data_IF_378353323185
#
_entry.id   IF_378353323185
#
_cell.length_a   1.000
_cell.length_b   1.000
_cell.length_c   1.000
_cell.angle_alpha   90.00
_cell.angle_beta   90.00
_cell.angle_gamma   90.00
#
_symmetry.space_group_name_H-M   'P 1'
#
loop_
_entity.id
_entity.type
_entity.pdbx_description
1 polymer ?
#
# COMPACT_ATOMS: atom_id res chain seq x y z
N UNK A 1 11.63 -6.79 37.04
CA UNK A 1 11.39 -7.50 35.85
C UNK A 1 9.84 -6.92 35.26
N UNK A 2 8.71 -6.99 36.28
CA UNK A 2 7.59 -6.61 35.95
C UNK A 2 6.95 -5.04 34.81
N UNK A 3 7.61 -4.23 35.88
CA UNK A 3 8.23 -2.68 34.95
C UNK A 3 8.63 -2.51 33.95
N UNK A 4 9.76 -3.32 33.35
CA UNK A 4 9.98 -3.42 31.82
C UNK A 4 9.71 -3.83 31.18
N UNK A 5 8.37 -5.13 31.37
CA UNK A 5 7.82 -5.98 30.64
C UNK A 5 6.76 -4.79 30.19
N UNK A 6 6.10 -4.27 31.13
CA UNK A 6 5.18 -3.03 31.10
C UNK A 6 5.48 -2.38 30.02
N UNK A 7 6.73 -1.57 30.24
CA UNK A 7 7.59 -0.59 29.15
C UNK A 7 7.49 -1.09 27.59
N UNK A 8 8.24 -1.87 27.89
CA UNK A 8 8.26 -2.45 26.52
C UNK A 8 6.91 -2.75 25.50
N UNK A 9 6.01 -3.75 26.51
CA UNK A 9 4.76 -3.92 25.82
C UNK A 9 3.58 -2.10 25.33
N UNK A 10 4.32 -1.47 26.29
CA UNK A 10 3.68 0.07 25.72
C UNK A 10 4.58 0.43 24.51
N UNK A 11 5.66 0.30 24.42
CA UNK A 11 6.55 0.85 23.17
C UNK A 11 6.47 -0.06 22.07
N UNK A 12 5.33 -1.55 21.94
CA UNK A 12 5.34 -1.81 21.13
C UNK A 12 4.16 -1.55 20.59
N UNK A 13 2.86 -1.39 21.42
CA UNK A 13 1.44 -0.71 20.64
C UNK A 13 2.08 0.86 20.28
N UNK A 14 2.48 1.25 20.65
CA UNK A 14 3.17 2.85 20.48
C UNK A 14 3.34 2.62 18.67
N UNK A 15 4.56 1.58 18.29
CA UNK A 15 5.16 1.25 17.15
C UNK A 15 4.29 0.63 16.25
N UNK A 16 3.20 -0.25 16.79
CA UNK A 16 2.36 -0.64 16.00
C UNK A 16 0.79 0.52 15.47
N UNK A 17 0.76 1.26 16.54
CA UNK A 17 -0.14 2.29 16.25
C UNK A 17 0.55 3.58 15.37
N UNK A 18 1.54 3.49 16.10
CA UNK A 18 2.59 4.83 14.83
C UNK A 18 2.45 4.31 13.71
N UNK A 19 2.97 3.30 13.40
CA UNK A 19 2.54 2.55 11.94
C UNK A 19 1.51 2.96 11.29
N UNK A 20 0.68 2.39 11.76
CA UNK A 20 -0.58 2.48 11.08
C UNK A 20 -1.51 3.67 11.27
N UNK A 21 -1.33 4.75 12.06
CA UNK A 21 -1.73 6.22 11.69
C UNK A 21 -0.49 6.80 10.43
N UNK A 22 0.48 6.54 10.27
CA UNK A 22 1.06 6.74 9.17
C UNK A 22 0.36 6.19 8.11
N UNK A 23 0.55 4.96 7.72
CA UNK A 23 0.40 4.34 6.89
C UNK A 23 -1.25 4.63 6.29
N UNK A 24 -2.00 5.43 7.13
CA UNK A 24 -3.42 5.54 6.65
C UNK A 24 -3.98 7.22 6.66
N UNK A 25 -3.00 8.29 7.72
CA UNK A 25 -3.32 9.56 7.45
C UNK A 25 -2.35 10.39 7.56
N UNK A 26 -1.07 9.82 7.42
CA UNK A 26 0.12 10.70 6.75
C UNK A 26 0.05 10.70 4.95
N UNK A 27 0.08 12.13 4.56
CA UNK A 27 0.10 12.86 3.14
C UNK A 27 0.90 12.25 2.19
N UNK A 28 2.16 11.14 2.56
CA UNK A 28 2.78 10.23 1.66
C UNK A 28 2.59 8.71 1.62
N UNK A 29 1.54 8.56 3.00
CA UNK A 29 0.82 7.32 3.07
C UNK A 29 2.32 5.78 3.35
N UNK A 30 3.14 6.58 3.95
CA UNK A 30 4.38 5.82 4.66
C UNK A 30 4.66 5.39 5.52
N UNK A 31 4.30 4.22 6.36
CA UNK A 31 3.80 3.69 7.16
C UNK A 31 5.42 2.99 7.17
N UNK A 32 6.48 2.64 7.89
CA UNK A 32 8.33 2.09 7.82
C UNK A 32 7.52 0.50 7.68
N UNK A 33 7.22 0.48 8.54
CA UNK A 33 6.67 -1.33 8.68
C UNK A 33 6.07 -1.70 7.97
N UNK A 34 4.50 -1.31 7.50
CA UNK A 34 3.98 -1.55 6.63
C UNK A 34 4.45 -1.41 4.96
N UNK A 35 5.43 -0.80 4.62
CA UNK A 35 6.38 -0.46 3.29
C UNK A 35 7.74 -1.46 3.28
N UNK A 36 7.78 -1.97 4.71
CA UNK A 36 9.14 -3.37 4.67
C UNK A 36 8.22 -4.56 4.36
N UNK A 37 7.15 -5.06 5.15
CA UNK A 37 6.20 -5.71 4.57
C UNK A 37 5.99 -6.09 3.81
N UNK A 38 5.49 -5.31 2.97
CA UNK A 38 5.03 -5.28 1.50
C UNK A 38 5.76 -5.59 0.27
N UNK A 39 7.48 -4.83 0.53
CA UNK A 39 8.31 -4.80 -0.37
C UNK A 39 9.10 -6.36 -0.05
N UNK A 40 9.03 -6.45 1.28
CA UNK A 40 9.24 -7.65 1.16
C UNK A 40 8.72 -9.00 0.61
N UNK A 41 7.42 -9.20 0.65
CA UNK A 41 6.78 -9.99 0.17
C UNK A 41 6.53 -9.41 -1.32
N UNK A 42 7.11 -8.64 -2.22
CA UNK A 42 7.40 -8.15 -3.49
C UNK A 42 8.51 -9.02 -4.14
N UNK A 43 9.54 -8.74 -3.45
CA UNK A 43 10.56 -9.07 -3.13
C UNK A 43 10.61 -10.39 -3.22
N UNK A 44 10.38 -11.13 -2.88
CA UNK A 44 10.23 -12.61 -2.55
C UNK A 44 9.06 -13.32 -3.59
N UNK A 45 8.09 -12.58 -4.16
CA UNK A 45 7.43 -13.10 -5.30
C UNK A 45 8.10 -12.62 -6.84
N UNK A 46 9.07 -11.82 -6.82
CA UNK A 46 10.02 -11.41 -7.77
C UNK A 46 11.06 -12.65 -7.74
N UNK A 47 11.42 -12.85 -6.91
CA UNK A 47 12.11 -14.20 -6.64
C UNK A 47 12.23 -15.48 -6.98
N UNK A 48 10.68 -15.46 -6.97
CA UNK A 48 9.62 -16.91 -7.62
C UNK A 48 9.27 -16.71 -8.67
N UNK A 49 9.37 -15.78 -9.80
CA UNK A 49 9.21 -15.63 -11.14
C UNK A 49 7.70 -14.76 -10.73
N UNK A 50 7.34 -14.03 -10.12
CA UNK A 50 5.69 -13.53 -10.10
C UNK A 50 4.62 -14.38 -10.06
N UNK A 51 4.56 -15.58 -8.87
CA UNK A 51 4.15 -16.97 -9.26
C UNK A 51 2.55 -16.04 -8.44
N UNK A 52 2.41 -15.66 -7.67
CA UNK A 52 1.58 -14.95 -6.83
C UNK A 52 0.57 -13.95 -7.61
N UNK A 53 1.33 -13.49 -9.01
CA UNK A 53 0.76 -12.97 -9.69
C UNK A 53 0.20 -11.16 -9.13
N UNK A 54 -1.46 -11.38 -9.53
CA UNK A 54 -2.14 -10.24 -8.68
C UNK A 54 -2.85 -9.97 -7.42
N UNK A 55 -2.38 -11.33 -7.08
CA UNK A 55 -2.35 -11.50 -5.35
C UNK A 55 -1.39 -10.89 -4.50
N UNK A 56 -0.68 -10.28 -5.00
CA UNK A 56 0.62 -9.65 -4.26
C UNK A 56 0.28 -8.54 -3.33
N UNK A 57 -0.62 -7.95 -4.32
CA UNK A 57 -0.69 -6.53 -3.77
C UNK A 57 -1.69 -6.81 -2.27
N UNK A 58 -3.06 -7.66 -2.71
CA UNK A 58 -3.86 -7.64 -1.69
C UNK A 58 -3.40 -8.64 -0.87
N UNK A 59 -2.63 -9.59 -0.36
CA UNK A 59 -1.48 -10.45 0.10
C UNK A 59 -0.62 -9.69 0.82
N UNK A 60 -0.13 -8.32 0.43
CA UNK A 60 0.98 -7.77 0.88
C UNK A 60 -0.23 -6.54 1.97
N UNK A 61 -0.75 -6.29 1.82
CA UNK A 61 -1.75 -5.33 2.82
C UNK A 61 -2.66 -6.19 3.96
N UNK A 62 -3.29 -7.46 3.56
CA UNK A 62 -3.70 -8.66 4.64
C UNK A 62 -2.36 -8.72 5.39
N UNK A 63 -1.35 -9.05 4.77
CA UNK A 63 0.02 -9.55 5.59
C UNK A 63 0.70 -8.27 6.75
N UNK A 64 0.38 -7.28 6.11
CA UNK A 64 0.30 -5.59 6.95
C UNK A 64 -0.77 -5.93 7.81
N UNK A 65 -1.82 -6.07 8.20
CA UNK A 65 -3.08 -5.91 9.15
C UNK A 65 -2.24 -7.02 10.12
N UNK A 66 -2.60 -8.05 9.96
CA UNK A 66 -1.64 -9.37 10.49
C UNK A 66 -0.60 -8.77 11.39
N UNK A 67 0.34 -8.26 11.02
CA UNK A 67 1.41 -7.47 11.80
C UNK A 67 0.99 -6.33 12.82
N UNK A 68 -0.06 -5.48 12.33
CA UNK A 68 -0.10 -4.76 13.04
C UNK A 68 -0.95 -5.24 14.11
N UNK A 69 -2.29 -6.58 14.64
CA UNK A 69 -2.82 -7.34 15.22
C UNK A 69 -1.75 -7.78 16.38
N UNK A 70 -0.82 -8.44 15.46
CA UNK A 70 0.23 -9.14 16.11
C UNK A 70 0.85 -8.27 17.31
N UNK A 71 1.75 -7.39 16.67
CA UNK A 71 1.93 -5.95 17.75
C UNK A 71 1.17 -5.94 18.64
N UNK A 72 -0.20 -5.71 18.79
CA UNK A 72 -1.01 -5.39 19.36
C UNK A 72 -1.29 -6.22 20.44
N UNK A 73 -1.32 -7.73 20.14
CA UNK A 73 -1.38 -8.90 21.27
C UNK A 73 -0.64 -9.06 21.98
N UNK A 74 0.60 -8.62 21.15
CA UNK A 74 1.75 -8.75 22.08
C UNK A 74 2.61 -8.15 22.60
N UNK A 75 2.12 -6.82 22.76
CA UNK A 75 2.55 -5.40 23.28
C UNK A 75 1.52 -6.11 24.49
N UNK A 76 -0.05 -5.69 24.18
CA UNK A 76 -0.78 -6.03 25.78
C UNK A 76 -0.39 -7.11 26.37
N UNK A 77 0.01 -8.64 25.70
CA UNK A 77 0.27 -9.50 26.25
C UNK A 77 1.21 -9.60 27.85
N UNK A 78 2.22 -8.83 26.91
CA UNK A 78 3.72 -8.06 27.92
C UNK A 78 3.16 -7.37 29.03
N UNK A 79 2.26 -6.53 28.88
CA UNK A 79 1.59 -5.63 29.99
C UNK A 79 0.75 -6.64 30.83
N UNK A 80 -0.08 -7.76 30.59
CA UNK A 80 -1.01 -8.44 31.63
C UNK A 80 -0.08 -9.42 32.12
N UNK A 81 1.31 -9.88 31.23
CA UNK A 81 2.17 -11.55 32.17
C UNK A 81 2.39 -11.28 33.22
N UNK A 82 2.81 -10.10 33.95
CA UNK A 82 3.33 -9.55 35.17
C UNK A 82 2.21 -10.13 36.51
N UNK A 83 1.06 -10.02 36.10
CA UNK A 83 -0.03 -10.09 36.42
C UNK A 83 -0.97 -11.23 36.59
N UNK A 84 -0.27 -12.15 35.86
CA UNK A 84 -1.32 -13.55 35.38
C UNK A 84 -0.43 -14.50 36.44
N UNK A 85 -1.14 -15.16 36.93
CA UNK A 85 -2.73 -15.35 37.40
C UNK A 85 -3.11 -14.76 37.95
N UNK A 86 -2.37 -14.00 39.17
CA UNK A 86 -2.81 -13.54 40.51
C UNK A 86 -3.62 -11.16 40.12
N UNK A 87 -3.59 -11.29 39.13
CA UNK A 87 -4.72 -10.02 38.57
C UNK A 87 -5.66 -10.43 38.23
N UNK A 88 -5.96 -11.93 37.67
CA UNK A 88 -7.08 -12.36 37.16
C UNK A 88 -8.55 -12.97 38.05
N UNK A 89 -9.41 -13.22 38.10
CA UNK A 89 -10.38 -14.13 38.42
C UNK A 89 -10.66 -15.09 37.26
N UNK A 90 -10.46 -16.55 37.36
CA UNK A 90 -11.29 -17.61 36.77
C UNK A 90 -12.24 -18.03 36.58
N UNK A 91 -12.98 -18.37 35.64
CA UNK A 91 -14.43 -18.97 35.77
C UNK A 91 -14.12 -20.33 36.26
N UNK A 92 -14.82 -20.76 37.30
CA UNK A 92 -15.46 -22.18 37.84
C UNK A 92 -15.24 -23.45 36.87
N UNK A 93 -14.26 -24.12 37.11
CA UNK A 93 -14.04 -25.29 36.24
C UNK A 93 -12.14 -24.71 35.29
N UNK A 94 -11.87 -23.71 35.40
CA UNK A 94 -10.77 -23.37 34.66
C UNK A 94 -9.98 -23.27 35.73
N UNK A 95 -8.55 -24.28 35.59
CA UNK A 95 -7.71 -24.10 36.63
C UNK A 95 -6.32 -22.76 35.83
N UNK A 96 -6.41 -22.36 36.75
CA UNK A 96 -5.41 -21.11 36.01
C UNK A 96 -3.51 -21.83 36.21
N UNK A 97 -3.15 -22.99 36.76
CA UNK A 97 -2.26 -23.37 36.57
C UNK A 97 -1.99 -24.63 35.45
N UNK A 98 -3.06 -24.65 34.80
CA UNK A 98 -2.87 -25.37 33.67
C UNK A 98 -2.17 -25.21 32.69
N UNK A 99 -2.00 -23.95 32.45
CA UNK A 99 -0.96 -23.31 31.32
C UNK A 99 0.06 -22.17 31.66
N UNK A 100 1.04 -22.40 30.50
CA UNK A 100 1.58 -21.00 31.25
C UNK A 100 1.16 -19.76 31.48
N UNK A 101 1.65 -19.15 31.98
CA UNK A 101 1.23 -17.54 32.12
C UNK A 101 1.87 -16.93 30.66
N UNK A 102 2.77 -16.89 30.45
CA UNK A 102 2.78 -16.48 28.76
C UNK A 102 1.78 -16.71 27.95
N UNK A 103 1.19 -17.81 27.66
CA UNK A 103 -0.03 -18.31 27.01
C UNK A 103 -1.13 -17.57 27.25
N UNK A 104 -1.56 -17.48 28.74
CA UNK A 104 -2.66 -16.95 28.98
C UNK A 104 -2.71 -15.22 29.15
N UNK A 105 -1.42 -14.86 29.07
CA UNK A 105 -1.58 -13.58 28.67
C UNK A 105 -1.62 -13.31 27.65
N UNK A 106 -1.41 -14.24 26.55
CA UNK A 106 -1.53 -14.01 24.85
C UNK A 106 -3.34 -14.09 24.79
N UNK A 107 -3.59 -15.33 25.70
CA UNK A 107 -4.76 -15.42 25.14
C UNK A 107 -6.31 -14.15 25.63
N UNK A 108 -5.59 -13.77 27.04
CA UNK A 108 -6.46 -12.96 27.26
C UNK A 108 -6.53 -11.44 26.64
N UNK A 109 -5.41 -11.25 26.29
CA UNK A 109 -4.96 -10.01 25.44
C UNK A 109 -6.08 -10.10 24.09
N UNK A 110 -5.91 -11.39 22.95
CA UNK A 110 -6.53 -12.10 21.52
C UNK A 110 -7.81 -11.65 22.19
N UNK A 111 -8.33 -12.35 23.17
CA UNK A 111 -9.70 -11.88 23.51
C UNK A 111 -10.30 -10.46 23.64
N UNK A 112 -9.77 -9.67 24.33
CA UNK A 112 -9.92 -8.39 24.50
C UNK A 112 -9.62 -7.36 23.46
N UNK A 113 -8.86 -7.99 22.94
CA UNK A 113 -8.72 -7.15 21.40
C UNK A 113 -9.24 -7.34 20.91
N UNK A 114 -9.68 -8.74 20.27
CA UNK A 114 -10.96 -8.65 19.64
C UNK A 114 -12.93 -8.81 19.81
N UNK A 115 -12.45 -7.71 21.19
CA UNK A 115 -13.87 -7.60 22.08
C UNK A 115 -14.47 -8.61 22.13
N UNK A 116 -13.82 -10.07 22.24
CA UNK A 116 -15.06 -11.23 22.49
C UNK A 116 -15.21 -11.76 24.08
N UNK A 117 -14.44 -11.07 24.81
CA UNK A 117 -14.77 -10.98 26.24
C UNK A 117 -15.57 -12.23 26.58
N UNK A 118 -14.80 -13.13 26.52
CA UNK A 118 -15.68 -14.78 27.40
C UNK A 118 -15.62 -14.24 28.71
N UNK A 119 -15.53 -13.94 29.08
CA UNK A 119 -15.68 -13.92 30.88
C UNK A 119 -14.64 -14.64 31.84
N UNK A 120 -14.65 -15.53 30.68
CA UNK A 120 -13.57 -17.04 31.57
C UNK A 120 -13.00 -16.36 32.37
N UNK A 121 -11.85 -15.50 32.09
CA UNK A 121 -10.70 -14.70 32.37
C UNK A 121 -11.23 -13.12 32.45
N UNK A 122 -10.93 -12.77 34.01
CA UNK A 122 -11.57 -11.24 34.14
C UNK A 122 -11.07 -10.86 34.79
N UNK A 123 -10.09 -9.22 34.64
CA UNK A 123 -9.37 -8.47 35.65
C UNK A 123 -10.24 -8.25 36.74
N UNK A 124 -9.31 -8.22 37.64
CA UNK A 124 -9.64 -7.98 39.03
C UNK A 124 -8.75 -6.94 39.65
N UNK A 125 -7.89 -7.12 39.39
CA UNK A 125 -6.24 -5.85 39.62
C UNK A 125 -7.04 -4.57 39.18
N UNK A 126 -6.63 -3.44 40.48
CA UNK A 126 -7.26 -2.16 39.25
C UNK A 126 -6.52 -1.51 38.17
N UNK A 127 -5.05 -1.70 38.11
CA UNK A 127 -4.29 -1.10 36.83
C UNK A 127 -5.24 -1.80 35.86
N UNK A 128 -4.97 -3.48 35.57
CA UNK A 128 -5.63 -3.89 34.32
C UNK A 128 -6.73 -3.93 33.86
N UNK A 129 -7.43 -3.50 35.01
CA UNK A 129 -9.00 -3.31 34.80
C UNK A 129 -9.37 -1.98 34.70
N UNK A 130 -8.67 -1.28 34.30
CA UNK A 130 -8.61 0.15 33.24
C UNK A 130 -8.31 0.14 32.18
N UNK A 131 -6.90 -0.71 31.86
CA UNK A 131 -6.36 -0.58 31.06
C UNK A 131 -7.20 -1.17 30.00
N UNK A 132 -8.05 -2.60 30.27
CA UNK A 132 -7.96 -3.33 29.61
C UNK A 132 -9.23 -3.09 28.12
N UNK A 133 -10.12 -1.85 28.90
CA UNK A 133 -11.12 -1.37 28.02
C UNK A 133 -10.51 -0.36 26.82
N UNK A 134 -9.51 0.07 27.15
CA UNK A 134 -8.44 0.76 26.61
C UNK A 134 -7.98 -0.24 25.32
N UNK A 135 -7.33 -1.05 25.16
CA UNK A 135 -6.83 -2.67 24.43
C UNK A 135 -8.06 -2.74 23.55
N UNK A 136 -9.50 -3.08 24.16
CA UNK A 136 -10.65 -3.34 23.33
C UNK A 136 -11.21 -2.54 22.30
N UNK A 137 -11.03 -0.64 22.32
CA UNK A 137 -10.96 0.43 21.56
C UNK A 137 -9.79 0.38 20.55
N UNK A 138 -8.73 0.07 21.24
CA UNK A 138 -7.57 -0.35 20.04
C UNK A 138 -7.83 -1.64 19.19
N UNK A 139 -8.18 -2.61 19.57
CA UNK A 139 -8.98 -3.14 18.85
C UNK A 139 -9.56 -3.00 17.74
N UNK A 140 -10.46 -2.63 18.34
CA UNK A 140 -11.56 -1.88 17.54
C UNK A 140 -11.29 -0.75 16.09
N UNK A 141 -10.45 0.02 16.44
CA UNK A 141 -9.39 1.20 15.63
C UNK A 141 -8.74 0.64 14.96
N UNK A 142 -7.72 -0.75 15.67
CA UNK A 142 -7.55 -1.48 14.14
C UNK A 142 -7.99 -1.98 13.08
N UNK A 143 -9.46 -2.50 13.29
CA UNK A 143 -10.09 -3.19 12.70
C UNK A 143 -10.94 -2.48 11.17
N UNK A 144 -11.32 -0.92 11.98
CA UNK A 144 -11.76 0.25 11.23
C UNK A 144 -10.32 0.46 10.67
N UNK A 145 -9.41 0.81 10.72
CA UNK A 145 -8.10 1.35 10.09
C UNK A 145 -8.26 0.25 8.87
N UNK A 146 -7.99 -0.53 9.14
CA UNK A 146 -7.99 -1.87 7.54
C UNK A 146 -9.02 -2.03 7.00
N UNK A 147 -10.71 -1.87 7.49
CA UNK A 147 -11.49 -1.49 6.56
C UNK A 147 -11.29 -0.40 5.76
N UNK A 148 -10.95 1.22 6.57
CA UNK A 148 -10.89 2.01 5.38
C UNK A 148 -9.78 1.84 4.84
N UNK A 149 -8.56 1.23 5.07
CA UNK A 149 -7.34 1.02 4.07
C UNK A 149 -7.69 0.58 2.88
N UNK A 150 -8.32 -0.88 3.13
CA UNK A 150 -9.00 -1.70 1.96
C UNK A 150 -9.57 -0.54 1.04
N UNK A 151 -10.59 0.23 1.60
CA UNK A 151 -11.70 1.03 0.73
C UNK A 151 -10.69 2.13 0.09
N UNK A 152 -10.42 2.58 0.65
CA UNK A 152 -9.27 3.85 -0.21
C UNK A 152 -8.14 3.49 -1.65
N UNK A 153 -7.62 1.46 -1.17
CA UNK A 153 -6.93 1.46 -2.39
C UNK A 153 -7.93 1.77 -3.75
N UNK A 154 -8.77 1.01 -3.49
CA UNK A 154 -9.72 0.68 -5.02
C UNK A 154 -10.27 2.20 -6.07
N UNK A 155 -10.26 3.16 -5.63
CA UNK A 155 -9.86 4.42 -6.39
C UNK A 155 -9.58 4.70 -7.22
N UNK A 156 -7.28 4.46 -6.69
CA UNK A 156 -6.13 4.66 -7.08
C UNK A 156 -6.30 3.84 -8.25
N UNK A 157 -6.55 2.23 -8.25
CA UNK A 157 -6.45 1.38 -9.16
C UNK A 157 -7.21 1.50 -10.31
N UNK A 158 -8.51 1.76 -10.01
CA UNK A 158 -9.19 2.12 -10.93
C UNK A 158 -8.93 3.16 -11.97
N UNK A 159 -8.51 4.30 -11.25
CA UNK A 159 -7.88 5.40 -12.39
C UNK A 159 -6.49 4.95 -13.12
N UNK A 160 -5.56 4.09 -12.42
CA UNK A 160 -4.48 3.64 -12.90
C UNK A 160 -4.76 2.51 -14.53
N UNK A 161 -5.97 1.77 -14.16
CA UNK A 161 -6.60 0.93 -15.13
C UNK A 161 -7.13 1.63 -15.91
N UNK A 162 -7.96 3.09 -15.68
CA UNK A 162 -8.33 3.61 -17.03
C UNK A 162 -7.55 4.05 -17.51
N UNK A 163 -6.53 5.23 -17.40
CA UNK A 163 -5.74 5.44 -17.91
C UNK A 163 -4.27 4.22 -18.83
N UNK A 164 -4.21 3.41 -18.08
CA UNK A 164 -3.69 2.06 -19.12
C UNK A 164 -4.86 1.50 -20.73
N UNK A 165 -6.51 1.43 -19.77
CA UNK A 165 -7.22 1.50 -21.37
C UNK A 165 -7.17 2.40 -22.27
N UNK A 166 -6.86 3.93 -21.69
CA UNK A 166 -6.91 5.26 -22.51
C UNK A 166 -5.51 4.91 -23.86
N UNK A 167 -4.30 4.85 -22.73
CA UNK A 167 -3.11 4.42 -23.51
C UNK A 167 -3.34 3.13 -24.73
N UNK A 168 -4.00 2.44 -24.16
CA UNK A 168 -4.03 1.34 -25.26
C UNK A 168 -5.14 1.49 -26.37
N UNK A 169 -6.08 2.09 -25.93
CA UNK A 169 -7.10 2.45 -26.91
C UNK A 169 -6.32 3.62 -28.22
N UNK A 170 -5.52 4.45 -27.23
CA UNK A 170 -4.90 5.18 -28.61
C UNK A 170 -4.37 4.61 -29.28
N UNK A 171 -3.18 3.92 -29.08
CA UNK A 171 -2.51 3.28 -29.76
C UNK A 171 -3.39 1.78 -31.04
N UNK A 172 -3.83 1.38 -30.24
CA UNK A 172 -5.08 0.61 -31.18
C UNK A 172 -5.59 1.16 -32.12
N UNK A 173 -5.85 2.56 -32.15
CA UNK A 173 -6.49 3.61 -32.77
C UNK A 173 -5.00 4.34 -34.10
N UNK A 174 -3.66 3.90 -33.17
CA UNK A 174 -2.93 4.73 -34.39
C UNK A 174 -2.44 5.89 -34.20
N UNK A 175 -2.80 6.59 -33.21
CA UNK A 175 -2.76 8.44 -32.70
C UNK A 175 -1.54 8.42 -32.88
N UNK A 176 -0.24 8.43 -32.72
CA UNK A 176 1.23 8.41 -32.47
C UNK A 176 1.17 8.42 -34.34
N UNK A 177 0.91 7.86 -35.05
CA UNK A 177 1.36 7.88 -36.35
C UNK A 177 0.39 8.64 -37.24
N UNK A 178 -0.74 9.24 -36.94
CA UNK A 178 -1.72 10.19 -37.43
C UNK A 178 -1.74 11.36 -37.37
N UNK A 179 -0.51 11.89 -35.62
CA UNK A 179 -0.42 12.79 -35.35
C UNK A 179 0.66 14.04 -36.57
N UNK A 180 0.86 13.91 -37.69
CA UNK A 180 1.60 14.62 -38.36
C UNK A 180 0.13 15.56 -39.29
N UNK A 181 -1.10 14.43 -39.45
CA UNK A 181 -2.20 14.59 -40.22
C UNK A 181 -3.49 15.04 -39.51
N UNK A 182 -3.43 15.27 -38.10
CA UNK A 182 -4.61 15.58 -36.54
C UNK A 182 -4.43 17.35 -36.96
N UNK A 183 -5.61 17.55 -36.76
CA UNK A 183 -5.80 18.86 -36.61
C UNK A 183 -5.12 19.35 -35.02
N UNK A 184 -4.39 20.72 -34.85
CA UNK A 184 -3.68 21.19 -33.80
C UNK A 184 -4.33 21.51 -32.40
N UNK A 185 -5.87 22.00 -32.51
CA UNK A 185 -6.37 22.05 -31.47
C UNK A 185 -6.90 20.17 -30.92
N UNK A 186 -7.29 19.34 -31.74
CA UNK A 186 -8.11 18.09 -31.22
C UNK A 186 -6.26 17.48 -30.65
N UNK A 187 -5.26 17.51 -31.35
CA UNK A 187 -3.93 16.90 -30.76
C UNK A 187 -3.63 17.77 -29.19
N UNK A 188 -3.85 18.90 -29.32
CA UNK A 188 -3.27 19.52 -27.67
C UNK A 188 -4.21 19.17 -26.73
N UNK A 189 -5.81 19.04 -27.02
CA UNK A 189 -6.85 18.66 -25.96
C UNK A 189 -6.41 17.03 -25.67
N UNK A 190 -6.06 16.21 -26.70
CA UNK A 190 -5.31 14.93 -26.44
C UNK A 190 -4.52 15.05 -25.49
N UNK A 191 -3.27 15.71 -26.07
CA UNK A 191 -2.11 15.52 -24.75
C UNK A 191 -2.50 16.18 -23.33
N UNK A 192 -3.33 17.00 -23.19
CA UNK A 192 -3.37 17.89 -22.35
C UNK A 192 -4.03 17.09 -21.37
N UNK A 193 -5.11 16.36 -21.67
CA UNK A 193 -6.28 15.19 -21.28
C UNK A 193 -5.44 14.12 -20.43
N UNK A 194 -4.59 13.45 -21.28
CA UNK A 194 -3.21 12.53 -20.79
C UNK A 194 -2.22 12.85 -19.84
N UNK A 195 -1.71 14.26 -19.97
CA UNK A 195 -1.55 14.68 -19.11
C UNK A 195 -2.22 14.96 -17.39
N UNK A 196 -3.43 15.10 -17.92
CA UNK A 196 -4.16 15.57 -16.62
C UNK A 196 -3.96 14.06 -15.67
N UNK A 197 -4.48 13.09 -16.72
CA UNK A 197 -4.89 11.72 -16.16
C UNK A 197 -3.46 11.14 -15.29
N UNK A 198 -2.19 11.61 -16.12
CA UNK A 198 -0.98 10.88 -15.29
C UNK A 198 -0.84 11.45 -14.47
N UNK A 199 -0.98 13.08 -14.20
CA UNK A 199 -0.82 13.72 -13.02
C UNK A 199 -1.66 13.11 -11.88
N UNK A 200 -2.96 12.98 -11.76
CA UNK A 200 -3.75 12.40 -11.14
C UNK A 200 -3.17 10.76 -10.88
N UNK A 201 -3.00 10.10 -11.43
CA UNK A 201 -2.18 8.69 -11.53
C UNK A 201 -0.80 8.94 -10.31
N UNK A 202 -0.16 10.09 -10.85
CA UNK A 202 1.05 10.35 -10.26
C UNK A 202 0.88 10.61 -8.53
N UNK A 203 -0.56 11.49 -8.37
CA UNK A 203 -0.67 11.41 -7.40
C UNK A 203 -0.98 10.37 -6.50
N UNK A 204 -1.79 10.07 -6.84
CA UNK A 204 -2.43 8.72 -5.91
C UNK A 204 -1.15 7.52 -5.86
N UNK A 205 -0.22 7.32 -6.80
CA UNK A 205 0.75 6.49 -6.23
C UNK A 205 1.71 7.23 -4.95
N UNK A 206 2.05 8.48 -4.92
CA UNK A 206 2.48 9.05 -3.75
C UNK A 206 1.74 9.41 -2.49
N UNK A 207 0.37 9.12 -2.53
CA UNK A 207 -0.65 8.77 -1.60
C UNK A 207 -0.60 7.22 -1.15
N UNK A 208 -0.58 6.62 -2.02
CA UNK A 208 -0.96 5.28 -2.30
C UNK A 208 -0.10 4.56 -2.39
N UNK A 209 1.23 4.52 -2.17
CA UNK A 209 2.60 3.78 -2.27
C UNK A 209 2.17 1.98 -2.70
N UNK A 210 1.35 1.70 -2.22
CA UNK A 210 0.95 0.11 -1.88
C UNK A 210 0.31 0.03 -3.12
N UNK A 211 -0.20 0.70 -3.91
CA UNK A 211 -0.81 0.43 -5.18
C UNK A 211 0.07 0.23 -6.30
N UNK A 212 1.60 0.10 -6.48
CA UNK A 212 2.79 0.04 -6.97
C UNK A 212 2.72 -1.43 -7.08
N UNK A 213 2.60 -2.33 -6.10
CA UNK A 213 2.83 -3.82 -5.86
C UNK A 213 1.78 -4.57 -6.41
N UNK A 214 0.69 -3.39 -6.89
CA UNK A 214 -0.78 -4.80 -7.19
C UNK A 214 -0.49 -4.79 -8.48
N UNK A 215 -0.72 -5.98 -9.33
CA UNK A 215 -0.49 -6.52 -10.98
C UNK A 215 -1.74 -6.76 -11.09
N UNK A 216 -1.90 -6.47 -12.67
CA UNK A 216 -3.19 -6.65 -13.72
C UNK A 216 -3.00 -7.74 -14.02
N UNK A 217 -3.85 -8.72 -14.26
CA UNK A 217 -3.75 -9.72 -15.33
C UNK A 217 -4.21 -9.46 -16.54
N UNK A 218 -4.92 -8.93 -16.92
CA UNK A 218 -5.22 -8.02 -17.98
C UNK A 218 -4.14 -7.35 -18.68
N UNK A 219 -3.31 -7.75 -19.60
CA UNK A 219 -2.03 -6.52 -20.26
C UNK A 219 -2.67 -4.91 -20.56
N UNK A 220 -3.88 -4.99 -21.24
CA UNK A 220 -4.80 -3.71 -21.64
C UNK A 220 -4.92 -2.68 -20.21
N UNK A 221 -5.06 -3.47 -18.68
CA UNK A 221 -5.10 -2.87 -17.69
C UNK A 221 -4.39 -2.35 -16.76
N UNK A 222 -2.89 -3.17 -17.62
CA UNK A 222 -1.52 -2.80 -16.83
C UNK A 222 -0.93 -1.53 -17.71
N UNK A 223 -0.62 -0.22 -16.88
CA UNK A 223 -0.10 0.59 -16.80
C UNK A 223 1.92 0.90 -17.06
N UNK A 224 1.87 -0.34 -16.55
CA UNK A 224 3.58 -0.91 -16.37
C UNK A 224 3.91 -0.93 -18.16
N UNK A 225 2.79 -1.51 -18.76
CA UNK A 225 3.02 -1.76 -20.19
C UNK A 225 2.89 -0.85 -21.06
N UNK A 226 1.96 -0.35 -20.72
CA UNK A 226 1.01 1.04 -21.37
C UNK A 226 1.55 2.29 -21.67
N UNK A 227 2.13 2.51 -20.48
CA UNK A 227 2.95 3.82 -20.13
C UNK A 227 4.02 4.53 -21.11
N UNK A 228 4.70 3.41 -22.23
CA UNK A 228 5.46 3.70 -22.77
C UNK A 228 4.93 4.14 -24.25
N UNK A 229 3.43 3.99 -24.56
CA UNK A 229 2.79 4.73 -25.42
C UNK A 229 2.92 6.32 -25.50
N UNK A 230 2.89 6.74 -24.34
CA UNK A 230 2.29 8.18 -24.06
C UNK A 230 3.97 8.74 -24.04
N UNK A 231 4.78 7.67 -24.00
CA UNK A 231 6.63 8.62 -24.82
C UNK A 231 6.25 8.68 -26.23
N UNK A 232 5.66 7.86 -26.82
CA UNK A 232 5.57 7.86 -28.61
C UNK A 232 4.77 9.25 -29.12
N UNK A 233 3.70 8.99 -28.03
CA UNK A 233 2.77 10.14 -28.74
C UNK A 233 3.53 11.59 -28.34
N UNK A 234 4.00 11.90 -27.01
CA UNK A 234 4.95 13.00 -26.94
C UNK A 234 6.02 13.34 -28.16
N UNK A 235 6.40 12.12 -28.37
CA UNK A 235 7.66 12.02 -29.53
C UNK A 235 7.28 12.49 -30.65
N UNK A 236 5.98 12.09 -31.15
CA UNK A 236 5.26 12.10 -32.95
C UNK A 236 5.16 13.46 -32.50
N UNK A 237 4.35 14.08 -31.24
CA UNK A 237 3.67 15.13 -31.15
C UNK A 237 4.85 16.78 -31.49
N UNK A 238 6.15 16.31 -30.41
CA UNK A 238 7.21 17.23 -30.37
C UNK A 238 7.91 17.65 -32.01
N UNK A 239 7.54 16.10 -32.89
CA UNK A 239 8.65 16.65 -34.13
C UNK A 239 7.22 16.42 -34.56
N UNK A 240 6.09 17.39 -34.91
CA UNK A 240 4.92 18.12 -35.38
C UNK A 240 5.51 19.66 -35.54
N UNK A 241 6.17 19.76 -34.29
CA UNK A 241 6.36 21.24 -34.66
C UNK A 241 5.57 22.60 -34.72
N UNK A 242 4.27 22.55 -34.02
CA UNK A 242 3.65 23.82 -34.52
C UNK A 242 3.43 24.37 -33.16
N UNK A 243 3.22 25.34 -33.28
CA UNK A 243 2.94 26.32 -31.77
C UNK A 243 1.66 25.72 -30.65
N UNK A 244 0.94 25.71 -31.65
CA UNK A 244 -0.03 25.54 -30.76
C UNK A 244 -0.37 24.19 -30.34
N UNK A 245 0.31 22.91 -30.65
CA UNK A 245 0.89 21.87 -29.82
C UNK A 245 1.72 22.14 -29.16
N UNK A 246 2.48 22.53 -29.06
CA UNK A 246 3.82 23.12 -28.09
C UNK A 246 3.66 22.71 -26.69
N UNK A 247 2.47 23.61 -26.38
CA UNK A 247 1.84 23.61 -24.74
C UNK A 247 1.49 22.28 -24.30
N UNK A 248 0.66 21.59 -25.40
CA UNK A 248 -0.13 20.41 -24.87
C UNK A 248 1.59 19.68 -24.48
N UNK A 249 2.40 19.23 -25.54
CA UNK A 249 3.04 18.63 -25.59
C UNK A 249 4.28 18.59 -24.14
N UNK A 250 4.59 20.27 -24.05
CA UNK A 250 4.92 20.43 -22.85
C UNK A 250 4.38 19.96 -21.23
N UNK A 251 3.03 20.02 -21.19
CA UNK A 251 2.29 19.55 -20.15
C UNK A 251 2.35 18.05 -19.95
N UNK A 252 2.05 17.33 -21.13
CA UNK A 252 2.83 15.98 -21.12
C UNK A 252 3.95 15.51 -20.95
N UNK A 253 5.18 16.45 -21.12
CA UNK A 253 6.58 15.83 -20.86
C UNK A 253 6.29 16.00 -19.25
N UNK A 254 6.06 17.24 -18.39
CA UNK A 254 6.28 17.22 -17.68
C UNK A 254 5.69 15.97 -16.58
N UNK A 255 4.25 15.88 -16.86
CA UNK A 255 3.27 14.90 -16.78
C UNK A 255 4.15 13.44 -16.17
N UNK A 256 5.16 13.41 -17.70
CA UNK A 256 5.76 11.98 -17.50
C UNK A 256 7.50 12.04 -16.53
N UNK A 257 7.59 13.06 -16.72
CA UNK A 257 8.54 13.03 -15.51
C UNK A 257 7.68 12.78 -14.13
N UNK A 258 6.76 14.17 -13.54
CA UNK A 258 6.29 13.58 -12.44
C UNK A 258 6.61 12.25 -12.25
N UNK A 259 5.53 11.09 -12.75
CA UNK A 259 5.10 10.23 -12.47
C UNK A 259 6.14 9.02 -12.56
N UNK A 260 7.32 9.37 -13.38
CA UNK A 260 9.39 8.73 -13.62
C UNK A 260 9.60 8.88 -12.29
N UNK A 261 9.70 10.40 -11.54
CA UNK A 261 10.40 10.66 -10.16
C UNK A 261 9.89 9.58 -9.34
N UNK A 262 8.37 9.43 -9.31
CA UNK A 262 7.61 8.84 -7.93
C UNK A 262 8.03 7.56 -8.63
N UNK A 263 7.88 6.68 -9.76
CA UNK A 263 8.14 5.16 -10.14
C UNK A 263 9.54 4.97 -9.57
N UNK A 264 10.47 6.13 -9.80
CA UNK A 264 12.49 5.73 -9.22
C UNK A 264 12.54 5.56 -8.33
N UNK A 265 11.70 5.88 -6.95
CA UNK A 265 11.83 5.02 -5.54
C UNK A 265 11.27 3.79 -5.45
N UNK A 266 10.68 2.60 -6.87
CA UNK A 266 10.06 1.55 -6.60
C UNK A 266 11.27 0.44 -7.44
N UNK A 267 11.64 1.62 -8.84
CA UNK A 267 12.71 0.64 -9.77
C UNK A 267 14.00 1.06 -9.22
N UNK A 268 14.66 -0.07 -9.73
CA UNK A 268 16.25 -0.02 -9.65
C UNK A 268 16.75 0.83 -10.81
N UNK A 269 17.31 1.86 -10.90
CA UNK A 269 17.50 2.37 -12.17
C UNK A 269 18.85 3.51 -11.54
N UNK A 270 19.20 3.66 -12.81
CA UNK A 270 20.63 4.96 -12.09
C UNK A 270 19.99 5.90 -12.05
N UNK A 271 20.19 7.12 -11.31
CA UNK A 271 20.12 8.35 -11.00
C UNK A 271 20.15 9.38 -12.64
N UNK A 272 20.49 8.87 -12.90
CA UNK A 272 20.82 9.64 -14.41
C UNK A 272 19.63 8.88 -15.22
N UNK A 273 19.28 8.15 -15.29
CA UNK A 273 18.36 6.70 -15.92
C UNK A 273 17.74 8.14 -16.91
N UNK A 274 17.36 7.90 -17.95
CA UNK A 274 15.97 8.93 -18.79
C UNK A 274 14.65 8.18 -18.76
N UNK A 275 13.93 8.75 -18.94
CA UNK A 275 12.34 8.27 -19.03
C UNK A 275 12.01 7.15 -19.55
N UNK A 276 12.86 6.60 -20.48
CA UNK A 276 12.49 5.24 -21.40
C UNK A 276 12.97 4.14 -20.54
N UNK A 277 14.07 4.47 -19.65
CA UNK A 277 14.86 3.47 -18.66
C UNK A 277 14.02 3.24 -17.77
N UNK A 278 13.47 4.21 -17.29
CA UNK A 278 12.78 4.20 -16.29
C UNK A 278 11.38 3.63 -16.00
N UNK A 279 10.70 3.70 -17.16
CA UNK A 279 9.64 2.79 -17.59
C UNK A 279 9.34 1.68 -17.84
N UNK A 280 10.83 1.33 -18.78
CA UNK A 280 11.45 -0.29 -18.77
C UNK A 280 11.44 -1.10 -17.78
N UNK A 281 12.54 -0.28 -16.94
CA UNK A 281 12.73 -1.33 -15.24
C UNK A 281 11.38 -1.21 -14.59
N UNK A 282 9.93 -0.41 -14.82
CA UNK A 282 8.66 -0.35 -14.18
C UNK A 282 7.77 -1.64 -15.01
N UNK A 283 8.69 -1.52 -16.26
CA UNK A 283 7.44 -2.78 -16.85
C UNK A 283 8.26 -4.10 -16.45
N UNK A 284 9.41 -4.34 -16.55
CA UNK A 284 10.43 -5.78 -16.33
C UNK A 284 9.85 -5.64 -14.17
N UNK A 285 9.82 -4.76 -13.58
CA UNK A 285 9.73 -5.11 -12.13
C UNK A 285 8.47 -5.58 -11.76
N UNK A 286 7.50 -5.71 -13.23
CA UNK A 286 6.43 -5.91 -13.25
C UNK A 286 6.00 -7.49 -13.91
N UNK A 287 6.98 -7.85 -14.32
CA UNK A 287 7.22 -9.21 -15.07
C UNK A 287 6.13 -9.19 -16.78
N UNK A 288 6.32 -7.60 -17.28
CA UNK A 288 5.44 -7.07 -18.33
C UNK A 288 6.98 -6.76 -19.26
N UNK A 289 6.59 -7.10 -20.43
CA UNK A 289 7.52 -6.35 -21.81
C UNK A 289 6.76 -5.09 -21.79
N UNK A 290 7.46 -4.02 -22.31
CA UNK A 290 7.17 -3.19 -22.68
C UNK A 290 6.58 -3.63 -24.07
N UNK A 291 5.64 -2.57 -24.53
CA UNK A 291 4.66 -2.65 -26.18
C UNK A 291 5.81 -2.73 -26.97
N UNK A 292 6.59 -3.28 -27.91
CA UNK A 292 7.35 -3.18 -29.02
C UNK A 292 6.37 -2.53 -29.96
#
# INVERSE_FOLDING_TARGET
>A
MSIALTVVGFVIIAIGLGDMFRALLHPRGEGDLSNAVISALWATSRRLGHRLGSAVGPAGMVLTVLVWVLLQGLGWALIYLPHVPGGFTYDPGIDPGRYPDVIEALYVSFVTLATLGFGDMVATEPFIRALAPLEALVGFAVLTAALTWFMQIYPPLTRRRALALRLHGLAAAGVAEAVPTLPADMLTRVLGELASEIDVVCVDLSQHSETYYFQEENPRQSLSRQIHYALELRDAAAAKAEVETGVGTAMLSASLDNVAESLRGFVRVADDADLQQVFRAYAADHARSARD
#
